data_IF_698076044629
#
_entry.id   IF_698076044629
#
_cell.length_a   1.000
_cell.length_b   1.000
_cell.length_c   1.000
_cell.angle_alpha   90.00
_cell.angle_beta   90.00
_cell.angle_gamma   90.00
#
_symmetry.space_group_name_H-M   'P 1'
#
loop_
_entity.id
_entity.type
_entity.pdbx_description
1 polymer ?
#
# COMPACT_ATOMS: atom_id res chain seq x y z
N UNK A 1 2.32 -14.86 -11.39
CA UNK A 1 2.14 -13.51 -10.37
C UNK A 1 1.25 -12.49 -10.84
N UNK A 2 0.29 -12.20 -9.57
CA UNK A 2 -0.42 -11.39 -9.93
C UNK A 2 -0.07 -9.86 -10.63
N UNK A 3 -1.06 -9.60 -11.23
CA UNK A 3 -0.76 -8.21 -12.16
C UNK A 3 -1.94 -7.03 -11.36
N UNK A 4 -1.68 -5.95 -11.55
CA UNK A 4 -2.81 -5.27 -11.37
C UNK A 4 -3.12 -4.88 -12.68
N UNK A 5 -4.12 -4.42 -12.81
CA UNK A 5 -4.78 -3.42 -14.10
C UNK A 5 -4.39 -1.92 -14.24
N UNK A 6 -4.09 -1.25 -15.65
CA UNK A 6 -3.47 -0.44 -15.67
C UNK A 6 -4.51 0.72 -15.30
N UNK A 7 -3.79 1.77 -14.54
CA UNK A 7 -4.66 2.87 -14.33
C UNK A 7 -5.96 2.82 -13.69
N UNK A 8 -6.60 2.62 -12.81
CA UNK A 8 -8.18 2.44 -12.19
C UNK A 8 -8.02 4.12 -11.71
N UNK A 9 -8.48 5.07 -12.70
CA UNK A 9 -8.60 6.00 -12.28
C UNK A 9 -9.95 6.26 -11.00
N UNK A 10 -10.31 7.15 -10.38
CA UNK A 10 -10.94 7.67 -9.51
C UNK A 10 -11.46 6.79 -8.68
N UNK A 11 -10.99 5.53 -8.10
CA UNK A 11 -10.82 4.59 -7.09
C UNK A 11 -10.94 5.67 -5.70
N UNK A 12 -11.55 5.04 -4.89
CA UNK A 12 -11.68 5.67 -3.38
C UNK A 12 -11.14 4.67 -2.34
N UNK A 13 -10.85 5.04 -0.94
CA UNK A 13 -11.01 4.32 0.21
C UNK A 13 -12.16 3.69 0.01
N UNK A 14 -11.94 2.32 0.50
CA UNK A 14 -13.45 1.19 0.73
C UNK A 14 -13.77 0.72 -0.54
N UNK A 15 -13.39 1.18 -1.71
CA UNK A 15 -13.46 0.82 -3.18
C UNK A 15 -13.58 -0.50 -3.46
N UNK A 16 -14.01 -1.41 -4.44
CA UNK A 16 -13.68 -2.78 -4.26
C UNK A 16 -13.28 -2.58 -6.09
N UNK A 17 -12.39 -3.51 -6.40
CA UNK A 17 -12.03 -3.50 -7.86
C UNK A 17 -11.68 -5.40 -7.82
N UNK A 18 -12.59 -5.89 -9.27
CA UNK A 18 -12.51 -7.38 -9.30
C UNK A 18 -11.50 -7.92 -10.07
N UNK A 19 -10.58 -8.51 -10.39
CA UNK A 19 -10.17 -9.30 -11.45
C UNK A 19 -10.37 -10.87 -11.23
N UNK A 20 -11.33 -11.46 -12.43
CA UNK A 20 -11.39 -12.33 -12.38
C UNK A 20 -12.41 -13.13 -11.36
N UNK A 21 -12.05 -13.39 -10.37
CA UNK A 21 -12.63 -13.98 -9.20
C UNK A 21 -11.66 -13.23 -7.84
N UNK A 22 -10.82 -12.74 -8.16
CA UNK A 22 -10.18 -11.93 -6.82
C UNK A 22 -10.55 -10.62 -6.79
N UNK A 23 -11.39 -9.85 -5.14
CA UNK A 23 -11.65 -8.91 -5.31
C UNK A 23 -10.33 -8.21 -4.39
N UNK A 24 -10.14 -6.98 -4.72
CA UNK A 24 -9.22 -5.91 -3.90
C UNK A 24 -9.70 -5.13 -3.35
N UNK A 25 -9.51 -4.57 -2.15
CA UNK A 25 -10.37 -3.41 -1.54
C UNK A 25 -8.89 -2.70 -1.95
N UNK A 26 -9.89 -0.74 -1.94
CA UNK A 26 -9.08 -0.32 -2.25
C UNK A 26 -9.01 0.45 -0.65
N UNK A 27 -7.23 1.12 -0.57
CA UNK A 27 -6.78 1.23 0.66
C UNK A 27 -5.93 2.72 0.32
N UNK A 28 -7.02 3.68 1.22
CA UNK A 28 -6.14 5.33 0.68
C UNK A 28 -4.73 5.58 1.35
N UNK A 29 -3.79 5.75 0.85
CA UNK A 29 -2.41 5.69 1.40
C UNK A 29 -1.76 7.45 0.82
N UNK A 30 -2.27 8.88 0.61
CA UNK A 30 -1.97 9.88 0.35
C UNK A 30 -0.23 10.25 0.69
N UNK A 31 0.56 10.79 -0.32
CA UNK A 31 1.33 11.17 0.49
C UNK A 31 2.76 11.07 -0.79
N UNK A 32 3.20 10.31 -0.95
CA UNK A 32 3.62 9.44 -2.49
C UNK A 32 3.17 10.54 -3.50
N UNK A 33 1.56 10.55 -3.93
CA UNK A 33 1.09 11.36 -4.31
C UNK A 33 -0.40 11.49 -3.93
N UNK A 34 -1.04 12.69 -4.08
CA UNK A 34 -1.87 13.16 -3.70
C UNK A 34 -2.92 11.92 -3.23
N UNK A 35 -3.35 11.09 -4.77
CA UNK A 35 -4.59 10.25 -5.65
C UNK A 35 -3.66 8.88 -4.92
N UNK A 36 -2.60 8.39 -4.32
CA UNK A 36 -2.08 7.34 -3.65
C UNK A 36 -2.83 6.53 -3.24
N UNK A 37 -2.68 5.01 -3.37
CA UNK A 37 -3.79 4.00 -3.00
C UNK A 37 -3.06 2.49 -2.42
N UNK A 38 -3.00 1.58 -2.02
CA UNK A 38 -2.64 0.82 -2.11
C UNK A 38 -3.86 -0.25 -2.22
N UNK A 39 -3.77 -1.55 -2.82
CA UNK A 39 -4.58 -2.61 -3.30
C UNK A 39 -4.88 -3.73 -2.04
N UNK A 40 -5.54 -4.51 -1.90
CA UNK A 40 -5.62 -5.53 -0.66
C UNK A 40 -6.74 -6.07 -0.78
N UNK A 41 -5.76 -7.84 -1.12
CA UNK A 41 -6.81 -8.94 -1.72
C UNK A 41 -6.57 -10.11 0.48
N UNK A 42 -7.69 -9.81 0.46
CA UNK A 42 -7.86 -10.04 2.14
C UNK A 42 -8.05 -12.17 1.99
N UNK A 43 -8.46 -12.49 0.64
CA UNK A 43 -8.25 -13.93 0.12
C UNK A 43 -6.85 -14.60 0.25
N UNK A 44 -5.98 -13.90 -0.78
CA UNK A 44 -4.72 -14.17 -0.98
C UNK A 44 -3.32 -13.83 0.18
N UNK A 45 -3.93 -12.99 0.89
CA UNK A 45 -2.96 -12.55 2.40
C UNK A 45 -2.47 -11.63 1.28
N UNK A 46 -2.39 -10.68 0.36
CA UNK A 46 -1.46 -9.91 -0.22
C UNK A 46 -1.91 -8.68 -0.20
N UNK A 47 -0.90 -7.89 -0.51
CA UNK A 47 -1.21 -6.31 -0.34
C UNK A 47 -0.12 -5.25 -1.20
N UNK A 48 -0.79 -4.98 -2.22
CA UNK A 48 -0.01 -4.13 -3.72
C UNK A 48 -0.07 -2.79 -3.21
N UNK A 49 1.28 -2.66 -2.70
CA UNK A 49 1.51 -1.16 -1.57
C UNK A 49 2.44 -0.05 -3.03
N UNK A 50 2.35 -0.49 -4.04
CA UNK A 50 2.51 0.65 -5.18
C UNK A 50 4.27 1.53 -4.69
N UNK A 51 3.72 2.76 -4.70
CA UNK A 51 4.97 3.32 -4.75
C UNK A 51 4.73 4.33 -3.24
N UNK A 52 3.74 3.38 -2.60
CA UNK A 52 3.77 3.97 -0.71
C UNK A 52 4.67 3.58 0.21
N UNK A 53 4.46 1.90 -0.28
CA UNK A 53 5.26 1.34 1.32
C UNK A 53 6.03 0.34 0.29
N UNK A 54 7.46 -0.08 1.06
CA UNK A 54 8.45 -0.31 0.57
C UNK A 54 9.21 -1.73 1.63
N UNK A 55 9.93 -2.04 1.41
CA UNK A 55 10.79 -3.03 2.48
C UNK A 55 11.81 -2.01 3.01
N UNK A 56 11.46 -1.98 4.53
CA UNK A 56 11.96 -0.90 5.35
C UNK A 56 12.17 0.53 4.63
N UNK A 57 11.33 1.01 3.91
CA UNK A 57 11.35 2.02 3.04
C UNK A 57 9.85 2.85 3.03
N UNK A 58 9.38 4.18 3.24
CA UNK A 58 8.33 4.43 2.35
C UNK A 58 8.41 5.56 1.01
N UNK A 59 7.19 5.56 0.30
CA UNK A 59 7.59 6.10 -0.80
C UNK A 59 7.79 7.66 -0.84
N UNK A 60 8.72 8.36 -1.88
CA UNK A 60 9.21 9.49 -1.83
C UNK A 60 8.39 10.14 -1.30
N UNK A 61 8.42 11.50 -1.11
CA UNK A 61 7.47 12.48 -0.86
C UNK A 61 8.07 13.59 -0.87
N UNK A 62 9.04 13.91 -1.60
CA UNK A 62 9.56 15.49 -1.70
C UNK A 62 9.38 16.45 -2.80
N UNK A 63 8.85 15.91 -3.34
CA UNK A 63 8.19 16.80 -5.09
C UNK A 63 6.64 17.68 -4.99
N UNK A 64 6.34 18.40 -5.43
CA UNK A 64 5.02 19.00 -5.32
C UNK A 64 4.00 18.12 -5.52
N UNK A 65 2.63 18.33 -4.62
CA UNK A 65 2.10 17.07 -4.11
C UNK A 65 2.34 16.31 -3.21
N UNK A 66 3.69 15.79 -2.44
CA UNK A 66 4.18 14.96 -1.77
C UNK A 66 3.80 15.37 -0.76
N UNK A 67 3.75 14.54 0.41
CA UNK A 67 3.22 15.04 2.17
C UNK A 67 4.32 13.55 2.99
N UNK A 68 4.95 13.67 3.43
CA UNK A 68 5.22 12.37 4.37
C UNK A 68 4.47 12.30 5.64
N UNK A 69 3.90 13.04 6.20
CA UNK A 69 3.66 13.18 7.38
C UNK A 69 1.87 12.08 7.44
N UNK A 70 1.33 13.11 6.04
CA UNK A 70 -0.09 12.14 5.43
C UNK A 70 0.22 10.87 5.15
N UNK A 71 1.52 10.19 4.44
CA UNK A 71 2.05 8.94 3.85
C UNK A 71 1.95 8.23 5.12
N UNK A 72 2.54 8.32 5.94
CA UNK A 72 3.03 8.20 7.71
C UNK A 72 2.03 7.46 8.42
N UNK A 73 0.96 8.74 8.46
CA UNK A 73 -0.43 8.06 9.38
C UNK A 73 -0.77 7.12 8.89
N UNK A 74 -1.61 7.36 7.34
CA UNK A 74 -2.09 6.67 6.24
C UNK A 74 -1.74 5.14 6.42
N UNK A 75 -0.37 4.96 6.25
CA UNK A 75 0.51 3.65 6.83
C UNK A 75 0.06 2.92 8.06
N UNK A 76 0.65 3.67 9.25
CA UNK A 76 -0.12 2.68 10.74
C UNK A 76 -1.37 2.85 10.62
N UNK A 77 -2.34 3.98 9.99
CA UNK A 77 -3.31 3.29 10.49
C UNK A 77 -4.57 2.21 9.91
N UNK A 78 -3.74 2.55 8.39
CA UNK A 78 -4.81 1.80 7.40
C UNK A 78 -4.26 0.30 7.39
N UNK A 79 -3.05 0.25 7.09
CA UNK A 79 -2.34 -0.60 6.42
C UNK A 79 -1.03 -1.44 7.05
N UNK A 80 -1.21 -0.78 8.33
CA UNK A 80 -0.10 -1.80 9.32
C UNK A 80 -0.88 -1.99 10.44
N UNK A 81 -2.20 -2.11 10.20
CA UNK A 81 -3.57 -2.53 11.06
C UNK A 81 -3.73 -4.12 10.32
N UNK A 82 -3.57 -4.11 9.30
CA UNK A 82 -3.81 -5.77 8.47
C UNK A 82 -3.13 -6.56 9.22
N UNK A 83 -3.60 -8.33 9.07
CA UNK A 83 -2.68 -9.16 9.61
C UNK A 83 -1.52 -9.54 9.82
N UNK A 84 -0.68 -9.49 10.38
CA UNK A 84 1.12 -9.25 10.33
C UNK A 84 1.63 -10.54 8.79
N UNK A 85 0.87 -11.77 8.65
CA UNK A 85 1.28 -12.29 8.10
C UNK A 85 1.11 -11.82 6.27
N UNK A 86 0.55 -10.97 6.49
CA UNK A 86 0.04 -10.42 4.90
C UNK A 86 1.41 -10.10 4.33
N UNK A 87 1.48 -10.62 3.00
CA UNK A 87 2.76 -9.96 1.86
C UNK A 87 2.23 -8.98 1.47
N UNK A 88 3.31 -7.78 1.11
CA UNK A 88 3.25 -7.14 0.86
C UNK A 88 4.18 -6.60 -0.71
N UNK A 89 3.35 -6.54 -1.62
CA UNK A 89 4.42 -6.49 -2.81
C UNK A 89 4.58 -4.95 -3.63
N UNK A 90 5.59 -4.38 -3.80
CA UNK A 90 5.43 -2.83 -4.34
C UNK A 90 5.56 -3.09 -5.15
N UNK A 91 5.60 -1.70 -5.80
CA UNK A 91 6.08 -1.70 -6.97
C UNK A 91 6.85 -2.25 -7.80
N UNK A 92 8.03 -1.64 -6.77
CA UNK A 92 9.59 -2.12 -7.44
C UNK A 92 10.08 -2.63 -6.12
N UNK A 93 11.37 -3.37 -6.09
CA UNK A 93 12.15 -3.88 -4.65
C UNK A 93 11.21 -5.30 -4.47
N UNK A 94 12.16 -5.51 -3.47
CA UNK A 94 11.55 -6.48 -2.76
C UNK A 94 10.34 -6.58 -1.78
N UNK A 95 9.73 -8.37 -1.84
CA UNK A 95 8.52 -8.12 -1.63
C UNK A 95 9.48 -8.18 0.30
N UNK A 96 7.97 -7.86 1.10
CA UNK A 96 8.42 -7.68 2.58
C UNK A 96 7.14 -8.59 3.17
N UNK A 97 6.49 -8.17 4.69
CA UNK A 97 5.35 -8.40 5.12
C UNK A 97 4.72 -7.43 5.92
N UNK A 98 3.54 -7.15 6.25
CA UNK A 98 3.65 -6.02 7.48
C UNK A 98 4.05 -6.57 8.69
N UNK A 99 4.18 -7.24 9.53
CA UNK A 99 4.74 -7.79 10.51
C UNK A 99 6.09 -7.42 10.58
N UNK A 100 7.00 -7.47 9.53
CA UNK A 100 8.86 -7.10 9.37
C UNK A 100 8.69 -5.87 9.37
N UNK A 101 7.13 -5.00 8.34
CA UNK A 101 7.56 -3.50 8.36
C UNK A 101 7.27 -2.89 9.20
N UNK A 102 6.29 -3.17 10.69
CA UNK A 102 6.00 -3.10 11.58
C UNK A 102 7.24 -2.85 12.77
N UNK A 103 7.71 -3.51 12.45
CA UNK A 103 9.09 -3.80 13.71
C UNK A 103 10.37 -2.69 12.76
N UNK A 104 10.69 -3.06 11.34
CA UNK A 104 11.78 -3.02 10.93
C UNK A 104 11.84 -1.54 10.01
N UNK A 105 10.37 -1.23 9.57
CA UNK A 105 10.55 0.49 9.13
C UNK A 105 10.93 1.06 9.70
N UNK A 106 11.92 2.60 9.37
CA UNK A 106 12.42 3.15 10.70
C UNK A 106 11.39 4.58 10.28
N UNK A 107 10.89 4.46 8.94
CA UNK A 107 9.59 5.72 9.16
C UNK A 107 8.58 5.37 9.68
N UNK A 108 7.82 4.12 10.19
CA UNK A 108 6.74 3.48 10.46
C UNK A 108 6.84 3.22 11.60
N UNK A 109 7.95 3.18 12.09
CA UNK A 109 8.07 3.02 14.08
C UNK A 109 7.91 4.27 14.83
#
# INVERSE_FOLDING_TARGET
PLQLPPVVQYLSAGDEVYIGHITLQVIATPGHTPGGVCYYCAEEGVLFSGDSLFRHAIGRCDFPGGNQASLVASLRQNVLTLPPQVKVLPGHGEMTTIAEEKQMNPYLL
#
